data_IF_202343499348
#
_entry.id   IF_202343499348
#
_cell.length_a   1.000
_cell.length_b   1.000
_cell.length_c   1.000
_cell.angle_alpha   90.00
_cell.angle_beta   90.00
_cell.angle_gamma   90.00
#
_symmetry.space_group_name_H-M   'P 1'
#
loop_
_entity.id
_entity.type
_entity.pdbx_description
1 polymer ?
#
# COMPACT_ATOMS: atom_id res chain seq x y z
N UNK A 1 31.21 53.47 -29.31
CA UNK A 1 31.16 52.30 -29.31
C UNK A 1 30.59 51.81 -27.65
N UNK A 2 29.18 51.27 -27.84
CA UNK A 2 28.07 50.75 -26.70
C UNK A 2 28.67 49.13 -26.85
N UNK A 3 29.09 48.98 -25.92
CA UNK A 3 28.76 47.82 -25.20
C UNK A 3 27.82 47.08 -24.55
N UNK A 4 26.85 46.73 -25.18
CA UNK A 4 26.05 45.91 -24.14
C UNK A 4 26.46 44.43 -23.36
N UNK A 5 26.07 44.55 -21.81
CA UNK A 5 26.58 43.60 -21.54
C UNK A 5 25.45 42.25 -21.52
N UNK A 6 25.90 40.94 -22.11
CA UNK A 6 24.77 40.52 -22.00
C UNK A 6 25.08 39.89 -20.58
N UNK A 7 23.93 39.74 -19.94
CA UNK A 7 23.65 38.72 -18.59
C UNK A 7 23.36 37.65 -18.80
N UNK A 8 23.60 36.38 -18.71
CA UNK A 8 23.82 34.99 -18.56
C UNK A 8 23.18 34.69 -17.31
N UNK A 9 21.94 34.12 -17.33
CA UNK A 9 21.00 33.61 -16.79
C UNK A 9 21.31 31.90 -16.28
N UNK A 10 22.23 32.14 -15.65
CA UNK A 10 22.15 30.74 -15.09
C UNK A 10 20.96 29.61 -14.46
N UNK A 11 20.09 29.21 -14.86
CA UNK A 11 19.14 28.52 -14.53
C UNK A 11 19.92 27.25 -13.40
N UNK A 12 19.74 27.41 -11.89
CA UNK A 12 20.27 26.43 -11.00
C UNK A 12 18.81 25.28 -11.16
N UNK A 13 19.34 24.24 -11.43
CA UNK A 13 18.51 23.36 -11.81
C UNK A 13 18.21 23.05 -10.05
N UNK A 14 17.50 22.85 -9.28
CA UNK A 14 17.48 22.17 -8.01
C UNK A 14 17.19 20.77 -8.35
N UNK A 15 17.86 19.84 -6.91
CA UNK A 15 17.32 18.61 -7.47
C UNK A 15 16.16 18.13 -7.11
N UNK A 16 15.86 17.40 -8.22
CA UNK A 16 14.60 16.91 -7.52
C UNK A 16 14.30 16.47 -6.52
N UNK A 17 13.06 16.84 -5.63
CA UNK A 17 13.07 16.58 -4.24
C UNK A 17 13.47 14.75 -3.45
N UNK A 18 14.09 15.18 -2.54
CA UNK A 18 14.56 14.15 -2.20
C UNK A 18 12.92 12.82 -1.54
N UNK A 19 12.94 12.22 -2.38
CA UNK A 19 11.63 11.16 -1.93
C UNK A 19 11.54 10.65 -0.71
N UNK A 20 10.71 11.40 0.19
CA UNK A 20 10.92 10.65 1.27
C UNK A 20 10.69 9.07 1.50
N UNK A 21 11.93 8.82 2.61
CA UNK A 21 12.19 7.02 2.47
C UNK A 21 11.00 6.89 2.93
N UNK A 22 10.16 6.33 2.19
CA UNK A 22 8.61 5.26 2.84
C UNK A 22 9.03 4.06 3.16
N UNK A 23 10.13 3.47 3.11
CA UNK A 23 10.49 2.43 3.72
C UNK A 23 11.33 2.18 4.79
N UNK A 24 11.44 1.00 5.58
CA UNK A 24 13.00 1.30 6.65
C UNK A 24 12.26 0.88 7.99
N UNK A 25 10.90 1.81 7.99
CA UNK A 25 10.69 1.54 9.63
C UNK A 25 9.13 1.31 9.75
N UNK A 26 9.13 0.02 9.33
CA UNK A 26 7.14 -0.66 9.21
C UNK A 26 7.67 -1.61 10.18
N UNK A 27 6.70 -1.21 11.23
CA UNK A 27 6.09 -2.49 12.65
C UNK A 27 5.40 -3.45 12.09
N UNK A 28 5.97 -4.29 11.86
CA UNK A 28 5.08 -5.49 11.82
C UNK A 28 3.87 -5.91 12.93
N UNK A 29 2.77 -6.36 12.18
CA UNK A 29 1.91 -6.57 13.13
C UNK A 29 1.71 -8.19 12.52
N UNK A 30 1.67 -9.01 13.41
CA UNK A 30 1.30 -10.57 13.29
C UNK A 30 0.39 -10.58 13.59
N UNK A 31 -0.97 -11.69 13.20
CA UNK A 31 -2.02 -12.18 12.96
C UNK A 31 -2.67 -12.94 14.20
N UNK A 32 -0.76 -13.90 14.76
CA UNK A 32 -1.01 -15.10 15.44
C UNK A 32 0.67 -14.53 16.40
N UNK A 33 0.77 -15.69 17.80
CA UNK A 33 1.80 -15.38 18.25
C UNK A 33 2.95 -16.10 17.71
N UNK A 34 2.62 -17.17 16.74
CA UNK A 34 3.64 -17.90 17.01
C UNK A 34 4.07 -18.15 14.88
N UNK A 35 3.57 -17.46 14.86
CA UNK A 35 3.65 -17.39 12.93
C UNK A 35 3.71 -15.90 12.11
N UNK A 36 4.42 -15.72 11.23
CA UNK A 36 4.22 -14.34 10.42
C UNK A 36 5.32 -14.37 9.59
N UNK A 37 5.00 -13.32 7.82
CA UNK A 37 6.34 -13.50 7.26
C UNK A 37 7.21 -13.34 7.69
N UNK A 38 8.86 -13.56 6.91
CA UNK A 38 9.96 -12.92 7.10
C UNK A 38 10.39 -11.64 5.86
N UNK A 39 10.26 -10.77 6.74
CA UNK A 39 10.44 -8.97 6.06
C UNK A 39 11.63 -8.87 6.18
N UNK A 40 12.28 -8.36 4.66
CA UNK A 40 13.77 -7.39 4.86
C UNK A 40 13.27 -6.19 4.50
N UNK A 41 13.41 -5.16 5.20
CA UNK A 41 13.25 -3.91 4.78
C UNK A 41 14.41 -3.05 4.70
N UNK A 42 14.83 -2.38 3.65
CA UNK A 42 15.62 -1.55 3.65
C UNK A 42 15.21 0.45 2.98
N UNK A 43 15.64 1.31 3.01
CA UNK A 43 15.12 2.67 2.88
C UNK A 43 14.58 2.73 1.50
N UNK A 44 14.14 1.76 0.49
CA UNK A 44 13.83 2.06 -1.03
C UNK A 44 13.19 0.93 -1.20
N UNK A 45 13.05 -0.36 -0.52
CA UNK A 45 12.00 -1.86 -1.02
C UNK A 45 12.25 -2.22 0.43
N UNK A 46 10.83 -2.93 0.10
CA UNK A 46 10.57 -4.38 1.59
C UNK A 46 10.33 -5.59 0.44
N UNK A 47 11.29 -6.95 1.10
CA UNK A 47 11.47 -7.33 0.40
C UNK A 47 10.46 -8.59 1.48
N UNK A 48 9.60 -9.81 1.06
CA UNK A 48 8.89 -10.79 1.73
C UNK A 48 8.88 -12.33 1.31
N UNK A 49 9.43 -13.36 2.38
CA UNK A 49 9.28 -14.38 2.47
C UNK A 49 7.83 -15.20 3.07
N UNK A 50 6.70 -15.56 2.79
CA UNK A 50 5.57 -15.96 3.39
C UNK A 50 5.33 -17.43 3.22
N UNK A 51 5.73 -18.51 4.04
CA UNK A 51 5.42 -19.81 3.84
C UNK A 51 4.52 -20.38 4.90
N UNK A 52 3.39 -20.63 4.31
CA UNK A 52 2.07 -20.92 5.18
C UNK A 52 1.25 -19.71 6.37
N UNK A 53 1.78 -18.51 5.71
CA UNK A 53 1.57 -17.57 7.25
C UNK A 53 1.24 -16.50 6.31
N UNK A 54 0.79 -15.54 7.04
CA UNK A 54 -0.11 -14.04 6.86
C UNK A 54 0.75 -13.25 8.29
N UNK A 55 1.13 -12.13 7.41
CA UNK A 55 1.57 -10.73 8.74
C UNK A 55 1.65 -9.46 7.57
N UNK A 56 1.75 -8.79 8.35
CA UNK A 56 1.54 -7.57 7.13
C UNK A 56 2.76 -5.96 8.54
N UNK A 57 3.17 -5.71 7.45
CA UNK A 57 4.03 -4.28 8.09
C UNK A 57 2.83 -2.97 7.90
N UNK A 58 2.90 -2.03 8.88
CA UNK A 58 2.59 -1.05 9.16
C UNK A 58 3.14 0.62 9.67
N UNK A 59 2.96 1.35 8.75
CA UNK A 59 3.73 2.65 8.96
C UNK A 59 2.23 3.67 8.90
N UNK A 60 2.35 4.40 9.64
CA UNK A 60 1.77 5.95 10.21
C UNK A 60 2.16 6.78 9.24
N UNK A 61 1.40 7.73 9.15
CA UNK A 61 1.98 8.72 8.00
C UNK A 61 1.84 10.06 8.86
N UNK A 62 3.08 10.76 8.66
CA UNK A 62 2.78 12.07 9.47
C UNK A 62 1.88 13.02 8.34
N UNK A 63 1.51 14.23 9.10
CA UNK A 63 0.32 14.95 9.29
C UNK A 63 0.46 15.76 7.76
N UNK A 64 1.53 15.79 7.10
CA UNK A 64 2.04 16.45 5.96
C UNK A 64 1.77 15.73 4.84
N UNK A 65 1.59 14.34 5.10
CA UNK A 65 1.37 13.50 3.52
C UNK A 65 -0.67 13.19 3.90
N UNK A 66 -1.21 13.79 4.61
CA UNK A 66 -2.88 13.19 4.92
C UNK A 66 -3.36 13.70 3.31
N UNK A 67 -2.46 14.63 2.63
CA UNK A 67 -3.50 15.43 1.76
C UNK A 67 -2.92 14.61 0.14
N UNK A 68 -2.01 13.49 0.47
CA UNK A 68 -1.64 12.86 -0.89
C UNK A 68 -2.58 12.19 -1.78
N UNK A 69 -2.72 12.21 -2.93
CA UNK A 69 -3.95 12.28 -3.90
C UNK A 69 -3.65 10.78 -4.78
N UNK A 70 -2.12 10.56 -4.50
CA UNK A 70 -1.52 10.10 -6.15
C UNK A 70 -0.43 9.27 -5.15
N UNK A 71 -0.11 8.01 -5.81
CA UNK A 71 0.90 6.82 -5.60
C UNK A 71 1.86 6.08 -6.59
N UNK A 72 2.99 5.97 -6.44
CA UNK A 72 3.74 5.39 -7.14
C UNK A 72 4.36 4.10 -6.65
N UNK A 73 4.91 2.74 -7.36
CA UNK A 73 5.70 2.24 -7.02
C UNK A 73 5.67 0.90 -8.03
N UNK A 74 6.90 0.18 -7.57
CA UNK A 74 7.28 -1.28 -8.09
C UNK A 74 7.02 -2.34 -7.20
N UNK A 75 6.89 -3.37 -7.37
CA UNK A 75 6.57 -4.72 -7.21
C UNK A 75 7.00 -5.78 -8.34
N UNK A 76 7.78 -6.95 -7.98
CA UNK A 76 7.99 -8.06 -8.07
C UNK A 76 7.34 -9.27 -7.26
N UNK A 77 7.31 -10.39 -7.80
CA UNK A 77 6.58 -11.73 -7.77
C UNK A 77 7.65 -12.73 -8.09
N UNK A 78 8.04 -13.61 -7.02
CA UNK A 78 9.30 -14.27 -8.18
C UNK A 78 8.65 -15.75 -7.71
N UNK A 79 7.78 -15.56 -6.48
CA UNK A 79 7.14 -17.18 -6.04
C UNK A 79 5.66 -16.72 -5.65
N UNK A 80 4.31 -17.28 -6.37
CA UNK A 80 3.41 -16.49 -6.14
C UNK A 80 2.37 -17.74 -5.45
N UNK A 81 1.26 -17.41 -4.85
CA UNK A 81 0.21 -18.45 -4.49
C UNK A 81 -0.93 -18.85 -5.62
N UNK A 82 -1.44 -19.50 -5.60
CA UNK A 82 -2.47 -19.86 -6.96
C UNK A 82 -3.64 -19.06 -6.65
N UNK A 83 -4.55 -18.98 -7.96
CA UNK A 83 -5.60 -18.06 -7.80
C UNK A 83 -6.90 -18.24 -6.82
N UNK A 84 -6.91 -17.43 -5.82
CA UNK A 84 -8.12 -17.65 -5.06
C UNK A 84 -8.89 -16.67 -5.61
N UNK A 85 -9.93 -16.68 -4.58
CA UNK A 85 -11.32 -16.01 -4.62
C UNK A 85 -11.52 -14.99 -3.68
N UNK A 86 -10.71 -13.51 -3.89
CA UNK A 86 -10.01 -12.68 -2.61
C UNK A 86 -11.59 -12.15 -1.89
N UNK A 87 -13.14 -12.38 -2.56
CA UNK A 87 -13.96 -11.86 -1.45
C UNK A 87 -14.27 -13.22 -0.80
N UNK A 88 -13.84 -14.28 -0.68
CA UNK A 88 -14.20 -15.33 0.35
C UNK A 88 -13.17 -15.08 1.85
N UNK A 89 -13.48 -15.14 3.18
CA UNK A 89 -12.65 -15.38 4.02
C UNK A 89 -12.30 -16.50 4.22
N UNK A 90 -11.21 -16.53 4.83
CA UNK A 90 -10.32 -18.18 4.37
C UNK A 90 -10.05 -18.80 3.39
N UNK A 91 -9.90 -17.73 2.19
CA UNK A 91 -9.46 -18.49 0.99
C UNK A 91 -9.12 -17.38 0.09
N UNK A 92 -8.35 -16.13 0.60
CA UNK A 92 -8.35 -15.33 -0.05
C UNK A 92 -6.75 -14.66 -0.07
N UNK A 93 -5.94 -15.87 -0.23
CA UNK A 93 -4.35 -15.57 -0.62
C UNK A 93 -4.29 -14.98 -1.36
N UNK A 94 -3.27 -14.24 -1.76
CA UNK A 94 -2.46 -13.38 -2.20
C UNK A 94 -1.32 -13.03 -2.05
N UNK A 95 -0.85 -12.45 -3.20
CA UNK A 95 0.76 -12.21 -3.05
C UNK A 95 1.19 -10.95 -2.61
N UNK A 96 0.74 -9.76 -2.73
CA UNK A 96 0.82 -8.47 -2.11
C UNK A 96 -0.26 -7.62 -2.01
N UNK A 97 -0.46 -7.24 -0.81
CA UNK A 97 -1.53 -6.23 -0.50
C UNK A 97 -1.23 -4.79 -0.02
N UNK A 98 -0.73 -3.49 -0.43
CA UNK A 98 -0.84 -2.64 0.18
C UNK A 98 -2.07 -1.59 0.39
N UNK A 99 -1.89 -1.13 1.51
CA UNK A 99 -3.76 -0.46 2.00
C UNK A 99 -3.26 0.39 2.04
N UNK A 100 -4.41 1.84 1.56
CA UNK A 100 -3.97 3.33 2.08
C UNK A 100 -5.29 3.60 3.12
N UNK A 101 -5.03 3.99 4.03
CA UNK A 101 -5.80 3.88 5.36
C UNK A 101 -6.23 5.39 5.39
N UNK A 102 -7.56 5.64 5.08
CA UNK A 102 -8.00 7.17 5.44
C UNK A 102 -9.04 7.33 6.44
N UNK A 103 -9.28 8.28 6.95
CA UNK A 103 -9.67 8.37 7.99
C UNK A 103 -10.41 10.04 8.06
N UNK A 104 -11.46 10.55 8.77
CA UNK A 104 -11.76 12.23 8.79
C UNK A 104 -10.57 12.74 9.75
N UNK A 105 -9.90 13.95 9.95
CA UNK A 105 -8.53 14.35 10.33
C UNK A 105 -9.08 14.38 11.76
N UNK A 106 -10.35 14.96 12.32
CA UNK A 106 -10.47 14.83 13.78
C UNK A 106 -10.50 13.43 14.03
N UNK A 107 -10.74 12.60 13.37
CA UNK A 107 -11.18 10.64 14.24
C UNK A 107 -9.31 10.33 14.18
N UNK A 108 -8.51 10.90 13.22
CA UNK A 108 -7.26 10.49 12.86
C UNK A 108 -6.39 10.78 14.27
N UNK A 109 -7.04 12.36 14.46
CA UNK A 109 -6.01 13.02 15.51
C UNK A 109 -6.24 12.74 17.17
N UNK A 110 -7.77 12.13 17.18
CA UNK A 110 -8.01 11.20 18.66
C UNK A 110 -7.51 9.87 18.88
N UNK A 111 -6.86 9.17 17.44
CA UNK A 111 -6.30 8.11 17.55
C UNK A 111 -4.94 8.12 17.11
N UNK A 112 -3.91 9.17 17.19
CA UNK A 112 -2.99 9.19 16.88
C UNK A 112 -1.83 8.12 17.47
N UNK A 113 -1.91 7.45 18.76
CA UNK A 113 -1.20 6.66 19.21
C UNK A 113 -1.70 5.30 18.97
N UNK A 114 -2.90 5.07 18.06
CA UNK A 114 -3.66 3.78 17.73
C UNK A 114 -2.56 2.97 17.28
N UNK A 115 -2.32 1.50 17.59
CA UNK A 115 -2.08 0.82 16.23
C UNK A 115 -3.36 0.37 15.32
N UNK A 116 -2.28 -0.37 14.34
CA UNK A 116 -3.59 -0.92 13.05
C UNK A 116 -4.58 -1.61 13.43
N UNK A 117 -4.62 -2.54 14.26
CA UNK A 117 -5.77 -3.23 14.20
C UNK A 117 -6.78 -2.17 15.07
N UNK A 118 -6.64 -1.36 15.77
CA UNK A 118 -7.41 -0.68 16.27
C UNK A 118 -8.44 0.75 15.03
N UNK A 119 -7.25 1.02 14.35
CA UNK A 119 -7.44 1.71 13.41
C UNK A 119 -8.54 1.18 12.38
N UNK A 120 -8.27 -0.42 12.15
CA UNK A 120 -9.08 -0.68 10.91
C UNK A 120 -10.38 -1.03 11.65
N UNK A 121 -10.61 -1.10 13.14
CA UNK A 121 -11.96 -1.20 13.55
C UNK A 121 -12.41 -0.23 13.73
N UNK A 122 -12.09 1.04 13.85
CA UNK A 122 -12.71 3.10 13.89
C UNK A 122 -13.91 2.81 12.47
N UNK A 123 -15.24 2.89 12.90
CA UNK A 123 -16.37 3.18 11.78
C UNK A 123 -15.98 4.16 10.40
N UNK A 124 -15.31 4.72 10.95
CA UNK A 124 -15.02 6.06 9.74
C UNK A 124 -13.88 5.64 8.88
N UNK A 125 -12.87 4.26 8.83
CA UNK A 125 -12.01 3.89 8.37
C UNK A 125 -12.61 3.47 7.38
N UNK A 126 -11.70 4.09 5.98
CA UNK A 126 -11.67 3.46 5.04
C UNK A 126 -10.25 3.36 4.36
N UNK A 127 -10.28 1.57 3.94
CA UNK A 127 -9.20 1.02 3.62
C UNK A 127 -9.12 0.56 1.93
N UNK A 128 -8.20 1.49 1.44
CA UNK A 128 -8.64 0.93 -0.13
C UNK A 128 -6.78 0.03 -0.32
N UNK A 129 -6.91 -0.92 -0.69
CA UNK A 129 -6.26 -2.32 -1.11
C UNK A 129 -5.93 -2.40 -2.48
N UNK A 130 -4.36 -2.04 -3.12
CA UNK A 130 -4.01 -2.74 -4.34
C UNK A 130 -3.47 -3.86 -4.09
N UNK A 131 -3.76 -4.57 -5.38
CA UNK A 131 -3.82 -5.98 -4.79
C UNK A 131 -2.87 -6.97 -6.09
N UNK A 132 -2.03 -7.76 -5.49
CA UNK A 132 -1.31 -8.60 -6.97
C UNK A 132 -1.68 -10.04 -6.16
N UNK A 133 -2.66 -10.39 -7.20
CA UNK A 133 -2.89 -11.94 -6.46
C UNK A 133 -4.87 -12.22 -6.65
N UNK A 134 -5.40 -13.24 -6.56
CA UNK A 134 -6.30 -13.80 -6.82
C UNK A 134 -6.60 -13.95 -8.21
N UNK A 135 -8.33 -14.34 -8.57
CA UNK A 135 -8.26 -14.81 -9.77
C UNK A 135 -9.54 -13.65 -10.10
N UNK A 136 -9.31 -12.70 -9.96
CA UNK A 136 -10.34 -11.45 -10.44
C UNK A 136 -9.44 -10.41 -11.17
N UNK A 137 -9.82 -9.90 -12.52
CA UNK A 137 -9.66 -8.91 -13.70
C UNK A 137 -9.10 -7.95 -12.81
N UNK A 138 -8.52 -7.17 -13.94
CA UNK A 138 -7.10 -6.39 -13.50
C UNK A 138 -8.42 -5.01 -13.58
N UNK A 139 -8.19 -4.33 -12.28
CA UNK A 139 -8.80 -3.04 -12.29
C UNK A 139 -11.11 -3.11 -11.24
N UNK A 140 -10.59 -4.77 -11.38
CA UNK A 140 -12.06 -4.89 -10.14
C UNK A 140 -11.97 -4.38 -9.04
N UNK A 141 -12.99 -3.87 -8.54
CA UNK A 141 -13.04 -3.55 -7.34
C UNK A 141 -14.27 -4.54 -6.74
N UNK A 142 -13.20 -5.25 -5.35
CA UNK A 142 -13.72 -6.36 -4.61
C UNK A 142 -13.99 -5.34 -3.09
N UNK A 143 -15.63 -6.43 -2.68
CA UNK A 143 -15.35 -5.92 -1.09
C UNK A 143 -14.54 -6.76 -0.13
N UNK A 144 -13.96 -6.00 0.57
CA UNK A 144 -12.85 -7.14 2.06
C UNK A 144 -13.74 -8.09 2.62
N UNK A 145 -13.22 -9.37 2.64
CA UNK A 145 -13.97 -10.28 3.53
C UNK A 145 -14.25 -9.85 5.03
N UNK A 146 -13.18 -8.76 5.29
CA UNK A 146 -12.64 -8.70 6.62
C UNK A 146 -13.28 -7.00 7.42
N UNK A 147 -13.17 -6.73 6.48
CA UNK A 147 -13.72 -4.79 6.77
C UNK A 147 -14.60 -3.99 6.43
N UNK A 148 -15.58 -5.24 5.84
CA UNK A 148 -17.14 -4.82 5.33
C UNK A 148 -17.19 -3.91 4.60
N UNK A 149 -17.79 -2.89 4.43
CA UNK A 149 -17.63 -1.64 4.44
C UNK A 149 -16.97 -0.36 4.66
N UNK A 150 -16.01 -0.62 5.03
CA UNK A 150 -14.84 0.06 5.33
C UNK A 150 -13.51 -0.73 4.26
N UNK A 151 -13.41 -1.22 3.86
CA UNK A 151 -11.84 -1.98 3.12
C UNK A 151 -13.38 -2.13 1.37
N UNK A 152 -12.02 -1.85 0.39
CA UNK A 152 -12.47 -2.13 -0.50
C UNK A 152 -10.91 -2.52 -1.59
N UNK A 153 -10.86 -3.78 -2.07
CA UNK A 153 -9.99 -4.31 -2.55
C UNK A 153 -9.63 -3.37 -4.12
N UNK A 154 -8.97 -3.34 -4.71
CA UNK A 154 -8.79 -3.07 -6.18
C UNK A 154 -7.25 -3.71 -6.88
N UNK A 155 -7.69 -4.56 -8.28
CA UNK A 155 -6.71 -5.94 -8.60
C UNK A 155 -6.40 -4.76 -9.49
N UNK A 156 -4.74 -4.95 -9.36
CA UNK A 156 -3.76 -4.60 -10.07
C UNK A 156 -3.03 -5.67 -11.21
N UNK A 157 -3.31 -6.74 -10.61
CA UNK A 157 -2.58 -8.06 -10.97
C UNK A 157 -3.09 -9.63 -10.20
N UNK A 158 -3.48 -10.15 -11.60
CA UNK A 158 -4.04 -11.54 -10.90
C UNK A 158 -2.75 -12.17 -10.40
N UNK A 159 -2.89 -13.35 -9.66
CA UNK A 159 -1.88 -14.10 -9.15
C UNK A 159 -1.29 -14.64 -10.18
N UNK A 160 0.62 -14.65 -10.15
CA UNK A 160 1.29 -14.81 -11.35
C UNK A 160 2.69 -13.75 -10.35
N UNK A 161 3.72 -14.25 -11.45
CA UNK A 161 4.77 -13.62 -11.33
C UNK A 161 4.76 -12.59 -12.16
N UNK A 162 6.48 -12.03 -11.74
CA UNK A 162 7.15 -10.69 -12.82
C UNK A 162 7.22 -9.86 -11.51
N UNK A 163 7.28 -8.28 -12.86
CA UNK A 163 7.99 -7.47 -12.15
C UNK A 163 6.83 -6.46 -12.97
N UNK A 164 6.71 -4.95 -11.86
CA UNK A 164 5.40 -3.91 -12.59
C UNK A 164 5.72 -2.92 -11.99
N UNK A 165 5.67 -1.83 -12.86
CA UNK A 165 5.43 -0.24 -12.23
C UNK A 165 4.12 -0.03 -11.92
N UNK A 166 3.65 0.70 -10.94
CA UNK A 166 1.88 0.78 -10.87
C UNK A 166 2.07 2.22 -10.76
N UNK A 167 0.87 3.05 -10.75
CA UNK A 167 0.80 4.26 -10.51
C UNK A 167 -0.77 4.57 -10.71
N UNK A 168 -1.35 5.11 -9.22
CA UNK A 168 -2.51 5.02 -8.94
C UNK A 168 -3.57 6.54 -8.50
N UNK A 169 -4.97 6.93 -8.95
CA UNK A 169 -5.27 8.26 -8.54
C UNK A 169 -6.06 7.45 -6.95
N UNK A 170 -5.10 7.97 -6.22
CA UNK A 170 -5.99 7.81 -5.05
C UNK A 170 -7.63 7.94 -4.86
N UNK A 171 -7.57 9.62 -4.81
CA UNK A 171 -8.76 10.11 -5.15
C UNK A 171 -9.59 9.44 -6.10
N UNK A 172 -9.83 8.90 -7.22
CA UNK A 172 -10.39 8.41 -8.30
C UNK A 172 -10.94 7.65 -7.86
N UNK A 173 -9.98 6.46 -7.13
CA UNK A 173 -9.93 4.52 -6.61
C UNK A 173 -11.10 4.92 -5.15
N UNK A 174 -10.48 5.83 -4.25
CA UNK A 174 -11.33 5.95 -3.59
C UNK A 174 -13.22 6.50 -3.55
N UNK A 175 -13.33 7.57 -4.80
CA UNK A 175 -14.65 7.76 -5.15
C UNK A 175 -15.29 6.61 -5.73
N UNK A 176 -14.61 5.90 -6.44
CA UNK A 176 -15.24 4.44 -7.18
C UNK A 176 -15.65 3.45 -5.82
N UNK A 177 -15.11 3.38 -5.47
CA UNK A 177 -14.77 2.11 -3.84
C UNK A 177 -15.86 2.85 -2.82
N UNK A 178 -16.12 3.97 -2.60
CA UNK A 178 -16.78 4.45 -1.37
C UNK A 178 -17.79 5.55 -1.45
N UNK A 179 -17.88 6.08 -3.07
CA UNK A 179 -18.91 6.66 -3.46
C UNK A 179 -18.71 8.47 -2.75
N UNK A 180 -17.83 8.63 -2.04
CA UNK A 180 -17.17 9.99 -1.34
C UNK A 180 -16.05 10.33 -1.94
N UNK A 181 -15.87 11.88 -1.60
CA UNK A 181 -14.01 12.40 -1.58
C UNK A 181 -13.44 11.60 -0.58
N UNK A 182 -12.42 11.32 -0.65
CA UNK A 182 -10.86 10.45 -0.23
C UNK A 182 -11.09 11.98 1.27
N UNK A 183 -11.19 11.24 2.35
CA UNK A 183 -10.58 12.20 3.84
C UNK A 183 -8.66 12.04 3.78
N UNK A 184 -8.25 11.71 5.07
CA UNK A 184 -6.83 11.92 5.22
C UNK A 184 -7.01 10.54 4.93
N UNK A 185 -5.57 10.87 4.33
CA UNK A 185 -4.30 9.29 4.56
C UNK A 185 -3.63 9.46 5.58
N UNK A 186 -3.40 8.46 6.61
CA UNK A 186 -3.22 8.17 8.26
C UNK A 186 -2.56 7.39 8.03
N UNK A 187 -1.73 6.28 7.02
CA UNK A 187 -1.37 5.10 7.12
C UNK A 187 -1.24 4.31 6.11
N UNK A 188 -0.01 3.42 5.35
CA UNK A 188 0.19 2.43 5.20
C UNK A 188 0.07 0.70 5.26
N UNK A 189 0.31 0.22 4.79
CA UNK A 189 0.28 -1.32 5.65
C UNK A 189 0.60 -1.82 4.02
N UNK A 190 1.57 -3.01 4.30
CA UNK A 190 1.68 -4.27 3.15
C UNK A 190 1.56 -5.49 4.00
N UNK A 191 0.43 -6.24 3.31
CA UNK A 191 0.48 -7.74 3.40
C UNK A 191 1.10 -8.57 2.47
N UNK A 192 1.34 -9.79 3.14
CA UNK A 192 1.43 -10.86 2.09
C UNK A 192 0.94 -12.26 2.56
N UNK A 193 0.20 -12.99 2.38
CA UNK A 193 -1.08 -13.94 2.37
C UNK A 193 -0.70 -15.10 1.77
N UNK A 194 -0.96 -16.36 2.46
CA UNK A 194 -0.67 -17.11 1.89
C UNK A 194 -0.37 -18.88 2.88
N UNK A 195 -1.48 -18.97 3.71
CA UNK A 195 -1.70 -19.43 4.98
C UNK A 195 -2.98 -20.26 4.85
N UNK A 196 -4.17 -20.12 3.98
CA UNK A 196 -5.03 -20.30 3.13
C UNK A 196 -4.68 -21.54 2.42
N UNK A 197 -4.02 -21.26 1.81
CA UNK A 197 -3.47 -22.48 0.54
C UNK A 197 -1.83 -23.23 0.93
N UNK A 198 -1.69 -22.81 1.97
CA UNK A 198 -0.34 -23.73 2.34
C UNK A 198 1.06 -23.21 1.53
N UNK A 199 1.22 -22.58 0.58
CA UNK A 199 1.92 -21.75 -0.38
C UNK A 199 3.09 -20.90 -0.07
N UNK A 200 3.78 -20.93 -0.78
CA UNK A 200 5.00 -19.68 -0.61
C UNK A 200 4.89 -18.56 -1.86
N UNK A 201 5.12 -17.20 -0.65
CA UNK A 201 5.76 -15.92 -1.51
C UNK A 201 6.88 -15.78 -1.50
N UNK A 202 7.49 -15.12 -3.00
CA UNK A 202 8.56 -14.30 -2.96
C UNK A 202 8.43 -13.51 -3.34
N UNK A 203 8.19 -12.23 -2.56
CA UNK A 203 8.06 -10.89 -3.40
C UNK A 203 8.51 -9.61 -3.03
N UNK A 204 8.95 -8.75 -3.45
CA UNK A 204 9.00 -6.98 -3.08
C UNK A 204 8.16 -6.40 -3.32
N UNK A 205 8.09 -5.07 -2.84
CA UNK A 205 7.65 -3.64 -3.17
C UNK A 205 8.86 -2.63 -2.88
N UNK A 206 9.28 -1.67 -4.11
CA UNK A 206 10.25 -0.65 -4.61
C UNK A 206 9.63 0.43 -4.40
N UNK A 207 10.25 1.31 -4.68
CA UNK A 207 10.37 3.08 -4.59
C UNK A 207 8.68 3.48 -4.65
N UNK A 208 7.92 3.07 -2.95
CA UNK A 208 6.82 4.00 -3.13
C UNK A 208 7.11 5.37 -2.82
N UNK A 209 6.16 6.19 -3.50
CA UNK A 209 6.33 7.58 -3.55
C UNK A 209 4.40 8.23 -3.58
N UNK A 210 4.80 8.82 -2.33
CA UNK A 210 3.59 9.77 -2.07
C UNK A 210 2.73 11.35 -2.99
N UNK A 211 2.49 11.29 -3.72
CA UNK A 211 1.97 12.75 -4.47
C UNK A 211 0.16 13.36 -4.44
#
# INVERSE_FOLDING_TARGET
MRKTLSVAMAAILLPAGAQAMLFGSWTEQRFSLFSGNAWQQSSDQVAVASDGTVSLLWRRLPGADWSTRRADWRWSVDQSVPPTDLTRKGGDDRDLSLYFIFMPKAVAEANRNAGIRQLLGIEEARVLMYVWGGNHARGAVLPSPYLGARGKTVILRPAGTGSHSETVDLARDYRRAFGSAPTSLVGLALSADSDDTDSRIRARIADLSLQ
#
